data_IF_586382837277
#
_entry.id   IF_586382837277
#
_cell.length_a   1.000
_cell.length_b   1.000
_cell.length_c   1.000
_cell.angle_alpha   90.00
_cell.angle_beta   90.00
_cell.angle_gamma   90.00
#
_symmetry.space_group_name_H-M   'P 1'
#
loop_
_entity.id
_entity.type
_entity.pdbx_description
1 polymer ?
#
# COMPACT_ATOMS: atom_id res chain seq x y z
N UNK A 1 -0.42 -39.93 -14.89
CA UNK A 1 -1.42 -40.65 -14.18
C UNK A 1 -2.60 -39.98 -13.58
N UNK A 2 -3.37 -39.98 -13.50
CA UNK A 2 -4.52 -39.24 -13.51
C UNK A 2 -5.32 -38.96 -11.77
N UNK A 3 -6.15 -38.34 -11.53
CA UNK A 3 -7.11 -38.77 -9.75
C UNK A 3 -7.72 -39.81 -10.11
N UNK A 4 -7.80 -40.60 -8.77
CA UNK A 4 -8.29 -41.79 -8.60
C UNK A 4 -10.01 -41.51 -8.33
N UNK A 5 -10.90 -42.29 -8.87
CA UNK A 5 -12.24 -42.34 -9.41
C UNK A 5 -12.97 -43.20 -8.45
N UNK A 6 -12.71 -44.23 -7.41
CA UNK A 6 -13.61 -44.89 -7.04
C UNK A 6 -13.75 -44.74 -5.62
N UNK A 7 -15.07 -45.51 -5.41
CA UNK A 7 -16.34 -44.60 -4.36
C UNK A 7 -15.82 -44.27 -2.99
N UNK A 8 -14.25 -45.00 -2.92
CA UNK A 8 -13.71 -45.05 -1.31
C UNK A 8 -12.78 -44.00 -1.63
N UNK A 9 -12.11 -43.29 -2.21
CA UNK A 9 -11.08 -42.06 -2.41
C UNK A 9 -11.09 -40.99 -2.11
N UNK A 10 -12.58 -40.54 -1.57
CA UNK A 10 -12.91 -39.46 -0.70
C UNK A 10 -11.64 -38.86 -0.27
N UNK A 11 -11.05 -39.68 0.91
CA UNK A 11 -9.68 -38.98 1.75
C UNK A 11 -8.60 -38.64 0.71
N UNK A 12 -8.30 -39.79 -0.11
CA UNK A 12 -7.27 -38.93 -1.24
C UNK A 12 -7.64 -37.89 -1.87
N UNK A 13 -8.22 -38.02 -2.26
CA UNK A 13 -8.81 -36.62 -2.85
C UNK A 13 -9.00 -35.39 -2.36
N UNK A 14 -9.04 -35.64 -1.22
CA UNK A 14 -9.75 -34.06 -0.10
C UNK A 14 -8.05 -33.91 0.59
N UNK A 15 -7.48 -34.81 1.05
CA UNK A 15 -5.64 -34.11 1.25
C UNK A 15 -4.92 -33.95 -0.03
N UNK A 16 -4.96 -34.48 -1.67
CA UNK A 16 -4.39 -34.25 -2.63
C UNK A 16 -4.78 -32.93 -2.79
N UNK A 17 -5.94 -32.03 -2.39
CA UNK A 17 -6.72 -30.43 -3.26
C UNK A 17 -6.08 -30.03 -1.86
N UNK A 18 -6.21 -30.48 -0.64
CA UNK A 18 -5.70 -29.50 0.19
C UNK A 18 -4.04 -29.21 0.31
N UNK A 19 -3.10 -30.23 -0.41
CA UNK A 19 -1.62 -30.13 -0.34
C UNK A 19 -1.55 -29.19 -1.84
N UNK A 20 -2.21 -29.39 -2.94
CA UNK A 20 -2.11 -28.46 -4.03
C UNK A 20 -2.92 -27.29 -3.78
N UNK A 21 -3.90 -26.88 -2.82
CA UNK A 21 -4.31 -25.32 -2.65
C UNK A 21 -3.29 -24.27 -1.82
N UNK A 22 -1.66 -25.08 -1.55
CA UNK A 22 -0.55 -24.49 -0.91
C UNK A 22 0.31 -24.08 -1.89
N UNK A 23 0.37 -24.53 -3.05
CA UNK A 23 0.75 -23.96 -4.55
C UNK A 23 0.01 -22.50 -5.09
N UNK A 24 -1.02 -22.33 -4.76
CA UNK A 24 -1.68 -21.36 -5.18
C UNK A 24 -1.53 -19.82 -4.61
N UNK A 25 -0.78 -19.47 -5.34
CA UNK A 25 -0.22 -18.06 -4.28
C UNK A 25 -1.39 -17.16 -3.55
N UNK A 26 -2.20 -17.01 -3.76
CA UNK A 26 -3.53 -16.31 -2.89
C UNK A 26 -3.70 -16.95 -2.05
N UNK A 27 -4.17 -18.13 -2.39
CA UNK A 27 -4.50 -18.91 -0.85
C UNK A 27 -2.88 -18.67 0.04
N UNK A 28 -2.03 -18.87 -0.45
CA UNK A 28 -0.46 -19.37 0.70
C UNK A 28 -0.56 -17.86 1.45
N UNK A 29 -0.95 -16.84 0.46
CA UNK A 29 -0.64 -15.62 0.89
C UNK A 29 -1.74 -15.50 2.19
N UNK A 30 -2.88 -15.72 2.23
CA UNK A 30 -4.09 -15.61 3.40
C UNK A 30 -3.65 -16.49 4.08
N UNK A 31 -3.66 -17.36 4.13
CA UNK A 31 -3.35 -18.65 5.02
C UNK A 31 -2.10 -18.91 5.81
N UNK A 32 -1.11 -18.55 5.79
CA UNK A 32 0.22 -18.34 6.23
C UNK A 32 0.85 -17.39 7.21
N UNK A 33 -0.43 -15.99 6.76
CA UNK A 33 0.15 -14.46 8.06
C UNK A 33 0.87 -13.98 7.90
N UNK A 34 2.18 -14.29 6.39
CA UNK A 34 2.95 -13.04 5.94
C UNK A 34 2.61 -12.13 5.97
N UNK A 35 0.79 -11.94 5.19
CA UNK A 35 0.54 -10.87 4.88
C UNK A 35 0.19 -9.91 5.47
N UNK A 36 0.22 -10.38 7.11
CA UNK A 36 -0.01 -9.47 8.40
C UNK A 36 0.39 -8.81 8.85
N UNK A 37 1.70 -10.33 9.17
CA UNK A 37 2.89 -9.70 9.73
C UNK A 37 4.01 -8.44 9.12
N UNK A 38 3.93 -8.41 7.78
CA UNK A 38 4.56 -7.75 6.76
C UNK A 38 3.92 -6.95 6.03
N UNK A 39 3.21 -6.32 5.94
CA UNK A 39 2.24 -5.18 5.78
C UNK A 39 2.50 -4.29 6.46
N UNK A 40 3.27 -2.90 6.30
CA UNK A 40 2.82 -2.39 7.29
C UNK A 40 1.98 -1.36 7.95
N UNK A 41 0.80 -1.84 6.94
CA UNK A 41 -0.83 -1.38 7.79
C UNK A 41 -0.79 -2.34 8.34
N UNK A 42 -0.54 -3.34 8.70
CA UNK A 42 -1.60 -4.61 10.21
C UNK A 42 -2.77 -5.09 8.90
N UNK A 43 -2.90 -5.34 7.91
CA UNK A 43 -4.35 -5.70 7.23
C UNK A 43 -5.37 -4.45 7.13
N UNK A 44 -4.78 -3.11 7.82
CA UNK A 44 -6.19 -2.18 7.17
C UNK A 44 -6.04 -1.31 6.28
N UNK A 45 -6.78 -1.06 5.63
CA UNK A 45 -7.46 -0.40 4.29
C UNK A 45 -6.04 1.23 4.37
N UNK A 46 -5.94 1.52 5.35
CA UNK A 46 -5.55 3.02 5.75
C UNK A 46 -4.76 3.04 7.25
N UNK A 47 -3.76 4.02 6.95
CA UNK A 47 -3.03 4.15 7.89
C UNK A 47 -2.52 5.74 8.25
N UNK A 48 -2.74 6.09 9.99
CA UNK A 48 -1.96 7.57 9.74
C UNK A 48 -0.57 7.83 10.16
N UNK A 49 -0.18 8.61 9.70
CA UNK A 49 1.34 8.61 9.60
C UNK A 49 1.72 10.14 10.01
N UNK A 50 2.92 10.28 10.41
CA UNK A 50 3.74 11.96 10.15
C UNK A 50 5.02 11.51 9.40
N UNK A 51 4.61 12.80 8.40
CA UNK A 51 5.71 12.96 7.55
C UNK A 51 7.44 13.47 8.25
N UNK A 52 8.28 12.63 7.73
CA UNK A 52 9.67 12.74 8.02
C UNK A 52 10.26 13.81 7.33
N UNK A 53 10.17 13.52 5.71
CA UNK A 53 10.88 14.34 4.70
C UNK A 53 10.49 14.48 3.87
N UNK A 54 10.40 15.18 2.49
CA UNK A 54 10.02 15.08 1.48
C UNK A 54 10.64 14.59 0.24
N UNK A 55 10.41 13.91 -0.71
CA UNK A 55 11.71 12.40 -1.12
C UNK A 55 11.03 13.27 -2.70
N UNK A 56 11.88 13.58 -3.31
CA UNK A 56 12.20 13.10 -5.19
C UNK A 56 12.30 11.59 -5.66
N UNK A 57 11.13 11.03 -6.18
CA UNK A 57 11.56 9.96 -6.95
C UNK A 57 12.11 9.71 -8.35
N UNK A 58 13.02 9.22 -8.89
CA UNK A 58 13.14 9.02 -10.12
C UNK A 58 12.19 8.20 -10.87
N UNK A 59 11.57 8.29 -11.91
CA UNK A 59 10.77 7.30 -12.41
C UNK A 59 11.25 6.18 -13.43
N UNK A 60 11.01 5.05 -13.36
CA UNK A 60 11.42 3.84 -13.97
C UNK A 60 11.42 3.98 -15.47
N UNK A 61 12.63 4.04 -16.19
CA UNK A 61 12.88 4.17 -17.95
C UNK A 61 11.50 3.16 -18.46
N UNK A 62 10.83 3.71 -19.52
CA UNK A 62 11.39 4.80 -20.41
C UNK A 62 11.09 5.93 -19.62
N UNK A 63 10.59 6.29 -19.06
CA UNK A 63 9.94 7.63 -18.60
C UNK A 63 11.42 8.59 -18.22
N UNK A 64 11.27 9.71 -18.27
CA UNK A 64 12.38 10.52 -17.44
C UNK A 64 11.12 12.11 -16.57
N UNK A 65 11.03 11.99 -15.14
CA UNK A 65 10.36 12.12 -14.42
C UNK A 65 10.73 12.18 -13.17
N UNK A 66 10.66 13.11 -11.76
CA UNK A 66 10.53 13.18 -10.48
C UNK A 66 9.58 13.40 -9.66
N UNK A 67 9.08 11.98 -9.76
CA UNK A 67 7.74 11.60 -8.88
C UNK A 67 8.12 12.39 -7.20
N UNK A 68 6.81 13.21 -6.98
CA UNK A 68 6.93 14.24 -5.99
C UNK A 68 6.55 12.82 -4.44
N UNK A 69 6.79 12.27 -3.74
CA UNK A 69 6.94 11.46 -2.56
C UNK A 69 7.24 11.88 -1.38
N UNK A 70 6.66 11.42 -0.13
CA UNK A 70 7.28 11.71 1.07
C UNK A 70 7.57 10.51 1.86
N UNK A 71 8.13 10.40 2.53
CA UNK A 71 8.47 9.85 3.85
C UNK A 71 7.60 9.68 4.82
N UNK A 72 6.80 8.74 5.45
CA UNK A 72 6.02 8.55 6.86
C UNK A 72 6.18 7.91 7.46
N UNK A 73 6.07 8.12 8.59
CA UNK A 73 6.36 7.26 10.22
C UNK A 73 4.79 6.39 10.34
N UNK A 74 4.45 5.84 10.20
CA UNK A 74 3.07 5.30 10.39
C UNK A 74 3.17 5.47 12.04
N UNK A 75 1.94 5.72 12.52
CA UNK A 75 2.15 6.57 14.49
C UNK A 75 1.66 5.25 15.18
N UNK A 76 1.41 3.99 14.77
CA UNK A 76 0.42 3.13 14.83
C UNK A 76 2.01 1.84 15.47
N UNK A 77 2.78 1.81 14.64
CA UNK A 77 3.63 0.71 14.47
C UNK A 77 5.30 1.17 14.32
N UNK A 78 5.33 2.35 14.19
CA UNK A 78 6.70 3.27 13.63
C UNK A 78 7.66 2.89 12.64
N UNK A 79 6.81 1.97 11.69
CA UNK A 79 7.36 1.76 10.29
C UNK A 79 7.25 2.97 9.18
N UNK A 80 8.45 2.91 8.60
CA UNK A 80 8.92 4.12 8.00
C UNK A 80 8.39 3.15 6.65
N UNK A 81 7.61 3.95 5.84
CA UNK A 81 7.16 4.07 4.64
C UNK A 81 7.50 5.38 3.21
N UNK A 82 7.27 4.81 2.09
CA UNK A 82 7.31 6.14 1.20
C UNK A 82 5.97 5.67 0.66
N UNK A 83 5.32 7.30 0.32
CA UNK A 83 3.93 7.68 -0.06
C UNK A 83 3.95 8.34 -0.88
N UNK A 84 3.62 8.51 -1.99
CA UNK A 84 3.35 9.10 -3.36
C UNK A 84 2.44 10.69 -3.17
N UNK A 85 2.65 11.40 -3.27
CA UNK A 85 1.84 12.89 -3.12
C UNK A 85 0.51 12.70 -4.82
N UNK A 86 -0.54 12.70 -4.47
CA UNK A 86 -0.98 12.90 -5.98
C UNK A 86 -1.44 14.11 -6.33
N UNK A 87 -1.40 14.36 -7.43
CA UNK A 87 -2.05 16.28 -8.51
C UNK A 87 -0.63 16.58 -8.33
N UNK A 88 -0.44 17.73 -9.36
CA UNK A 88 0.55 18.70 -9.33
C UNK A 88 0.27 19.79 -8.13
N UNK A 89 1.32 20.50 -7.92
CA UNK A 89 1.74 21.42 -6.89
C UNK A 89 0.91 21.10 -5.00
N UNK A 90 0.54 19.20 -5.05
CA UNK A 90 0.00 19.03 -3.78
C UNK A 90 1.17 18.91 -2.79
N UNK A 91 2.24 18.69 -3.52
CA UNK A 91 3.56 18.58 -2.24
C UNK A 91 3.63 19.97 -1.47
N UNK A 92 2.95 20.98 -1.89
CA UNK A 92 3.28 22.15 -1.16
C UNK A 92 1.98 22.25 -0.02
N UNK A 93 1.43 21.32 0.27
CA UNK A 93 0.25 21.55 1.48
C UNK A 93 0.62 21.00 2.30
N UNK A 94 1.79 19.62 2.08
CA UNK A 94 2.83 18.99 3.45
C UNK A 94 3.66 19.78 3.86
N UNK A 95 3.56 19.88 4.79
CA UNK A 95 5.21 20.00 5.46
C UNK A 95 5.89 18.69 6.39
N UNK A 96 7.06 19.04 6.65
CA UNK A 96 7.38 17.93 7.84
C UNK A 96 6.79 17.87 9.27
N UNK A 97 6.42 16.91 9.79
CA UNK A 97 5.97 16.71 11.11
C UNK A 97 4.46 16.97 10.65
N UNK A 98 4.20 17.24 9.85
CA UNK A 98 2.55 17.19 9.44
C UNK A 98 2.04 15.30 9.19
N UNK A 99 0.61 15.47 9.95
CA UNK A 99 0.27 14.47 10.24
C UNK A 99 -0.90 14.05 9.12
N UNK A 100 -0.68 12.47 8.54
CA UNK A 100 -1.03 12.18 7.13
C UNK A 100 -1.97 11.12 7.05
N UNK A 101 -3.21 11.15 6.60
CA UNK A 101 -3.64 9.93 6.23
C UNK A 101 -3.26 8.98 4.63
N UNK A 102 -2.52 8.35 4.89
CA UNK A 102 -1.89 7.06 3.78
C UNK A 102 -2.97 5.95 3.74
N UNK A 103 -2.88 5.69 2.48
CA UNK A 103 -3.92 4.80 1.65
C UNK A 103 -2.78 3.65 0.67
N UNK A 104 -3.49 2.51 0.42
CA UNK A 104 -2.71 1.38 -0.87
C UNK A 104 -2.87 2.20 -1.83
N UNK A 105 -1.79 1.74 -2.80
CA UNK A 105 -1.99 2.46 -3.88
C UNK A 105 -2.65 1.81 -4.78
N UNK A 106 -3.56 0.55 -4.60
CA UNK A 106 -4.88 -0.17 -5.60
C UNK A 106 -4.10 -1.37 -5.99
N UNK A 107 -2.67 -1.68 -6.20
CA UNK A 107 -1.96 -2.80 -6.96
C UNK A 107 -2.04 -4.43 -5.52
N UNK A 108 -3.00 -4.63 -4.60
CA UNK A 108 -2.83 -5.36 -3.69
C UNK A 108 -1.29 -5.39 -2.82
N UNK A 109 -0.64 -4.32 -3.11
CA UNK A 109 0.88 -4.38 -2.01
C UNK A 109 2.24 -4.22 -3.31
N UNK A 110 1.43 -4.13 -4.05
CA UNK A 110 2.67 -3.77 -5.51
C UNK A 110 2.79 -2.44 -5.52
N UNK A 111 4.19 -2.12 -6.34
CA UNK A 111 4.44 -0.34 -6.35
C UNK A 111 3.24 -0.60 -7.96
N UNK A 112 3.02 0.40 -8.67
CA UNK A 112 2.26 1.09 -9.11
C UNK A 112 3.15 2.18 -10.52
N UNK A 113 2.78 2.07 -11.78
CA UNK A 113 3.29 3.17 -12.52
C UNK A 113 4.83 2.66 -12.56
N UNK A 114 5.52 4.03 -13.29
CA UNK A 114 7.00 4.27 -12.99
C UNK A 114 7.63 4.36 -11.99
N UNK A 115 6.66 4.20 -10.62
CA UNK A 115 7.10 4.74 -9.71
C UNK A 115 8.09 3.33 -8.88
N UNK A 116 9.25 3.47 -8.66
CA UNK A 116 9.94 2.46 -8.08
C UNK A 116 9.69 2.32 -6.75
N UNK A 117 9.75 1.54 -5.84
CA UNK A 117 9.01 1.09 -4.77
C UNK A 117 8.05 1.37 -3.84
N UNK A 118 7.00 2.45 -4.81
CA UNK A 118 6.33 3.15 -3.87
C UNK A 118 4.70 2.47 -3.84
N UNK A 119 4.58 2.13 -2.79
CA UNK A 119 3.26 1.05 -2.65
C UNK A 119 2.15 1.73 -1.80
N UNK A 120 2.34 3.13 -2.04
CA UNK A 120 1.20 4.19 -1.03
C UNK A 120 1.09 5.32 -1.66
N UNK A 121 -0.09 5.65 -1.50
CA UNK A 121 -0.34 7.53 -1.56
C UNK A 121 -0.77 8.02 -0.56
N UNK A 122 -0.79 9.58 -0.52
CA UNK A 122 -1.37 10.20 0.64
C UNK A 122 -2.72 10.59 0.18
N UNK A 123 -3.64 10.40 1.33
CA UNK A 123 -5.14 10.73 1.10
C UNK A 123 -5.60 12.27 1.86
N UNK A 124 -4.74 12.75 2.76
CA UNK A 124 -5.72 13.47 3.79
C UNK A 124 -4.24 13.69 4.22
N UNK A 125 -3.79 15.16 4.64
CA UNK A 125 -3.20 15.99 5.37
C UNK A 125 -3.56 16.94 6.71
N UNK A 126 -3.20 16.76 7.64
CA UNK A 126 -3.96 17.51 8.69
C UNK A 126 -5.38 17.59 9.22
N UNK A 127 -6.08 16.53 8.89
CA UNK A 127 -7.14 15.71 8.79
C UNK A 127 -8.05 16.73 7.78
N UNK A 128 -7.90 17.50 6.60
CA UNK A 128 -8.27 17.67 5.07
C UNK A 128 -8.03 16.78 4.27
N UNK A 129 -8.85 16.42 3.31
CA UNK A 129 -8.26 15.61 2.40
C UNK A 129 -7.67 16.60 1.08
N UNK A 130 -6.81 15.83 0.62
CA UNK A 130 -5.42 16.74 -0.28
C UNK A 130 -6.62 16.77 -1.68
N UNK A 131 -7.67 16.29 -1.69
CA UNK A 131 -8.77 16.39 -2.86
C UNK A 131 -9.56 18.05 -2.84
N UNK A 132 -9.80 18.52 -1.65
CA UNK A 132 -10.45 19.54 -1.09
C UNK A 132 -9.06 20.82 -1.21
N UNK A 133 -8.17 20.56 -0.94
CA UNK A 133 -6.97 21.03 -1.22
C UNK A 133 -6.66 21.85 -2.40
N UNK A 134 -6.81 20.53 -3.46
CA UNK A 134 -6.32 20.97 -4.43
C UNK A 134 -6.71 21.54 -5.28
N UNK A 135 -8.50 21.29 -4.74
CA UNK A 135 -9.84 22.26 -5.64
C UNK A 135 -9.93 23.48 -4.90
N UNK A 136 -8.97 23.91 -4.12
CA UNK A 136 -9.71 25.38 -2.79
C UNK A 136 -10.79 25.13 -2.36
N UNK A 137 -11.26 23.56 -2.44
CA UNK A 137 -12.78 23.69 -1.64
C UNK A 137 -12.77 23.76 -0.16
N UNK A 138 -11.23 23.56 0.62
CA UNK A 138 -10.97 24.03 1.60
C UNK A 138 -9.27 24.32 1.86
N UNK A 139 -9.55 24.71 2.97
CA UNK A 139 -7.94 25.56 3.30
C UNK A 139 -7.41 24.66 4.17
N UNK A 140 -5.67 24.65 4.53
CA UNK A 140 -4.89 23.82 5.31
C UNK A 140 -5.80 24.90 6.37
N UNK A 141 -5.62 23.94 7.69
CA UNK A 141 -5.84 24.52 9.04
C UNK A 141 -4.44 25.41 9.59
N UNK A 142 -4.82 26.44 10.04
CA UNK A 142 -3.80 26.85 10.88
C UNK A 142 -3.46 26.87 12.20
N UNK A 143 -2.20 25.95 12.19
CA UNK A 143 -2.08 25.46 13.73
C UNK A 143 -2.00 26.64 14.47
#
# INVERSE_FOLDING_TARGET
AGKCRGLRTARKLRSHRRDQKWHDKQYKKAHLGTALKANPFGGASHAKGIVLEKVGVEAKQPNSAIRKCVRVQLIKNGKKITAFVPNDGCLNFIEENDEVLVAGFGRKGHAVGDIPGVRFKVVKVANVSLLALYKGKKERPRS
#
